data_IF_711250024923
#
_entry.id   IF_711250024923
#
_cell.length_a   1.000
_cell.length_b   1.000
_cell.length_c   1.000
_cell.angle_alpha   90.00
_cell.angle_beta   90.00
_cell.angle_gamma   90.00
#
_symmetry.space_group_name_H-M   'P 1'
#
loop_
_entity.id
_entity.type
_entity.pdbx_description
1 polymer ?
#
# COMPACT_ATOMS: atom_id res chain seq x y z
N UNK A 1 36.30 1.23 37.35
CA UNK A 1 35.70 2.25 36.67
C UNK A 1 34.74 1.90 35.59
N UNK A 2 34.01 2.04 36.03
CA UNK A 2 32.93 2.11 34.65
C UNK A 2 32.31 3.24 34.41
N UNK A 3 32.83 3.97 33.00
CA UNK A 3 32.03 5.24 32.80
C UNK A 3 30.55 5.24 32.26
N UNK A 4 29.45 5.13 33.30
CA UNK A 4 27.84 5.48 32.54
C UNK A 4 28.12 6.68 31.63
N UNK A 5 28.17 6.75 30.28
CA UNK A 5 27.62 7.58 29.68
C UNK A 5 26.38 8.08 29.94
N UNK A 6 25.49 8.73 30.22
CA UNK A 6 24.17 9.14 30.40
C UNK A 6 24.00 10.20 28.90
N UNK A 7 23.00 9.60 28.34
CA UNK A 7 22.67 10.38 26.77
C UNK A 7 21.36 10.60 26.80
N UNK A 8 21.49 12.31 26.59
CA UNK A 8 19.96 13.09 27.52
C UNK A 8 19.29 13.09 25.92
N UNK A 9 18.04 12.65 26.03
CA UNK A 9 17.54 12.83 24.48
C UNK A 9 16.55 14.18 25.50
N UNK A 10 16.62 15.32 24.53
CA UNK A 10 15.55 15.99 24.51
C UNK A 10 14.83 16.32 23.51
N UNK A 11 13.57 15.90 23.43
CA UNK A 11 12.29 15.60 23.30
C UNK A 11 11.80 17.39 23.43
N UNK A 12 11.60 17.92 22.28
CA UNK A 12 11.17 19.27 21.84
C UNK A 12 9.58 19.15 22.39
N UNK A 13 9.15 19.92 23.53
CA UNK A 13 7.91 19.79 24.14
C UNK A 13 6.67 20.60 23.16
N UNK A 14 6.70 20.50 21.58
CA UNK A 14 5.89 20.87 21.47
C UNK A 14 4.48 20.65 20.96
N UNK A 15 4.35 19.56 21.42
CA UNK A 15 3.17 18.32 22.04
C UNK A 15 2.54 18.45 23.10
N UNK A 16 1.06 18.65 23.23
CA UNK A 16 0.33 18.87 24.48
C UNK A 16 0.64 17.77 25.03
N UNK A 17 0.59 17.59 26.26
CA UNK A 17 0.26 16.47 27.64
C UNK A 17 -0.91 15.81 26.83
N UNK A 18 -0.34 14.40 25.89
CA UNK A 18 -1.58 13.20 26.08
C UNK A 18 -0.89 12.54 27.18
N UNK A 19 -0.98 12.05 28.05
CA UNK A 19 -0.90 11.25 29.33
C UNK A 19 -1.65 9.65 28.71
N UNK A 20 -0.44 8.80 28.52
CA UNK A 20 -0.89 7.36 28.09
C UNK A 20 -0.02 7.02 26.87
N UNK A 21 0.76 7.64 26.14
CA UNK A 21 1.50 7.21 25.41
C UNK A 21 3.06 6.84 25.49
N UNK A 22 2.82 5.12 25.46
CA UNK A 22 4.13 4.49 25.40
C UNK A 22 4.51 3.76 24.27
N UNK A 23 5.31 4.42 24.04
CA UNK A 23 6.53 3.63 22.75
C UNK A 23 7.22 2.61 23.08
N UNK A 24 7.31 1.72 22.56
CA UNK A 24 8.42 0.85 22.83
C UNK A 24 10.25 0.35 22.30
N UNK A 25 10.41 1.66 22.49
CA UNK A 25 11.98 1.98 21.43
C UNK A 25 12.95 0.91 21.87
N UNK A 26 13.09 0.26 21.05
CA UNK A 26 14.30 -0.72 22.06
C UNK A 26 15.43 -0.38 20.76
N UNK A 27 16.37 -0.02 21.66
CA UNK A 27 17.90 0.30 22.12
C UNK A 27 18.90 -0.90 21.45
N UNK A 28 19.56 -1.14 20.88
CA UNK A 28 20.80 -2.28 20.31
C UNK A 28 22.31 -1.39 20.56
N UNK A 29 23.21 -1.37 21.02
CA UNK A 29 24.53 -1.48 20.83
C UNK A 29 24.99 -2.59 20.65
N UNK A 30 26.12 -2.05 19.31
CA UNK A 30 27.44 -2.83 18.64
C UNK A 30 28.08 -1.91 19.02
N UNK A 31 29.68 -2.72 19.08
CA UNK A 31 30.88 -2.03 19.52
C UNK A 31 31.12 -0.32 18.86
N UNK A 32 30.71 0.20 18.93
CA UNK A 32 30.55 2.11 18.35
C UNK A 32 29.84 2.44 18.00
N UNK A 33 28.33 2.23 17.49
CA UNK A 33 26.94 2.05 16.99
C UNK A 33 26.11 2.05 17.38
N UNK A 34 25.18 2.90 17.86
CA UNK A 34 24.23 3.31 18.52
C UNK A 34 22.45 2.99 17.02
N UNK A 35 22.18 1.59 17.21
CA UNK A 35 20.94 1.60 16.28
C UNK A 35 19.23 1.75 17.09
N UNK A 36 18.70 2.65 16.42
CA UNK A 36 17.64 3.11 17.34
C UNK A 36 16.25 2.87 16.33
N UNK A 37 15.62 1.68 17.02
CA UNK A 37 14.56 0.98 16.44
C UNK A 37 13.31 1.73 17.06
N UNK A 38 12.28 2.69 16.01
CA UNK A 38 11.16 2.51 16.75
C UNK A 38 10.26 1.22 16.39
N UNK A 39 9.73 0.40 17.19
CA UNK A 39 8.93 -0.22 17.52
C UNK A 39 7.50 0.30 17.66
N UNK A 40 6.21 0.30 17.05
CA UNK A 40 5.42 0.82 17.17
C UNK A 40 4.99 2.17 17.31
N UNK A 41 4.05 2.42 16.13
CA UNK A 41 3.33 3.89 16.25
C UNK A 41 1.97 3.82 17.10
N UNK A 42 2.19 4.29 18.22
CA UNK A 42 0.48 4.21 18.62
C UNK A 42 -0.26 5.55 18.15
N UNK A 43 -1.34 5.08 17.32
CA UNK A 43 -2.14 5.84 16.58
C UNK A 43 -3.16 6.31 17.50
N UNK A 44 -3.39 7.62 17.46
CA UNK A 44 -4.91 7.71 18.73
C UNK A 44 -5.52 9.00 17.98
N UNK A 45 -6.71 8.37 17.89
CA UNK A 45 -7.84 9.23 18.38
C UNK A 45 -8.86 8.00 18.41
N UNK A 46 -9.75 7.83 19.71
CA UNK A 46 -10.83 7.60 20.51
C UNK A 46 -12.04 7.23 19.07
N UNK A 47 -12.74 6.17 18.95
CA UNK A 47 -14.00 5.85 19.28
C UNK A 47 -14.34 4.37 19.80
N UNK A 48 -14.96 4.66 20.65
CA UNK A 48 -16.19 3.95 21.38
C UNK A 48 -16.53 2.44 20.74
N UNK A 49 -16.46 1.71 21.78
CA UNK A 49 -17.09 0.30 21.52
C UNK A 49 -17.68 -0.24 20.04
N UNK A 50 -17.00 -0.62 19.29
CA UNK A 50 -17.68 -1.64 17.70
C UNK A 50 -16.35 -2.08 17.24
N UNK A 51 -16.40 -3.75 16.74
CA UNK A 51 -15.64 -4.54 16.39
C UNK A 51 -14.96 -4.10 15.54
N UNK A 52 -13.60 -5.02 15.72
CA UNK A 52 -12.45 -4.61 14.63
C UNK A 52 -12.70 -4.41 13.22
N UNK A 53 -13.09 -3.42 12.64
CA UNK A 53 -12.96 -2.86 11.68
C UNK A 53 -12.13 -3.22 10.84
N UNK A 54 -12.51 -4.30 9.78
CA UNK A 54 -11.37 -4.81 8.59
C UNK A 54 -11.91 -4.10 7.43
N UNK A 55 -10.93 -3.32 6.89
CA UNK A 55 -11.20 -2.71 5.25
C UNK A 55 -10.38 -3.76 4.62
N UNK A 56 -11.22 -4.00 3.06
CA UNK A 56 -10.47 -4.41 2.51
C UNK A 56 -9.98 -2.77 1.22
N UNK A 57 -8.72 -3.29 1.39
CA UNK A 57 -7.73 -2.06 0.22
C UNK A 57 -7.74 -2.72 -1.04
N UNK A 58 -7.65 -2.35 -1.93
CA UNK A 58 -7.11 -2.93 -2.93
C UNK A 58 -5.84 -1.95 -3.97
N UNK A 59 -4.91 -2.80 -4.01
CA UNK A 59 -3.32 -2.33 -4.06
C UNK A 59 -2.70 -2.50 -5.22
N UNK A 60 -2.56 -1.21 -6.00
CA UNK A 60 -1.92 -1.59 -7.51
C UNK A 60 -0.39 -1.76 -6.94
N UNK A 61 0.23 -2.57 -7.99
CA UNK A 61 1.58 -2.79 -7.92
C UNK A 61 2.55 -2.76 -9.41
N UNK A 62 3.24 -1.81 -9.92
CA UNK A 62 3.77 -1.64 -10.67
C UNK A 62 5.06 -1.31 -10.77
N UNK A 63 5.73 -1.99 -11.71
CA UNK A 63 7.86 -2.07 -12.32
C UNK A 63 8.01 -2.43 -13.21
N UNK A 64 9.42 -1.22 -13.77
CA UNK A 64 9.58 -1.13 -14.56
C UNK A 64 10.75 -1.89 -14.51
N UNK A 65 11.31 -3.20 -13.79
CA UNK A 65 12.71 -3.83 -13.78
C UNK A 65 12.42 -5.37 -13.96
N UNK A 66 13.62 -5.60 -14.41
CA UNK A 66 13.36 -6.98 -14.89
C UNK A 66 13.04 -8.45 -13.59
N UNK A 67 13.10 -8.19 -12.58
CA UNK A 67 13.25 -8.61 -11.21
C UNK A 67 11.62 -8.75 -10.73
N UNK A 68 10.67 -7.98 -11.14
CA UNK A 68 9.50 -7.31 -10.85
C UNK A 68 8.82 -8.03 -10.51
N UNK A 69 8.58 -9.42 -10.92
CA UNK A 69 7.80 -10.18 -10.28
C UNK A 69 8.52 -10.90 -8.96
N UNK A 70 9.69 -11.03 -8.73
CA UNK A 70 10.25 -11.52 -7.62
C UNK A 70 10.01 -10.39 -6.12
N UNK A 71 10.05 -9.04 -6.82
CA UNK A 71 9.85 -7.80 -6.17
C UNK A 71 8.21 -7.84 -5.46
N UNK A 72 7.28 -8.24 -6.47
CA UNK A 72 6.23 -8.12 -5.99
C UNK A 72 5.96 -9.59 -4.55
N UNK A 73 6.28 -11.01 -5.35
CA UNK A 73 5.93 -11.12 -3.98
C UNK A 73 6.85 -10.91 -3.21
N UNK A 74 8.24 -10.42 -3.20
CA UNK A 74 8.89 -9.85 -1.62
C UNK A 74 8.01 -8.61 -0.91
N UNK A 75 6.83 -8.07 -1.51
CA UNK A 75 6.39 -7.09 -1.01
C UNK A 75 4.70 -7.50 -0.32
N UNK A 76 4.20 -8.73 -1.21
CA UNK A 76 2.87 -9.50 -0.74
C UNK A 76 3.54 -9.81 0.69
N UNK A 77 4.68 -10.50 0.93
CA UNK A 77 4.85 -11.24 1.91
C UNK A 77 5.32 -10.15 2.48
N UNK A 78 5.49 -8.89 2.97
CA UNK A 78 5.48 -7.91 3.40
C UNK A 78 4.10 -7.34 4.23
N UNK A 79 3.04 -7.32 3.22
CA UNK A 79 1.88 -6.69 3.13
C UNK A 79 1.66 -7.86 3.99
N UNK A 80 1.94 -9.23 4.09
CA UNK A 80 1.18 -9.94 5.08
C UNK A 80 1.94 -10.33 6.02
N UNK A 81 2.99 -9.42 6.43
CA UNK A 81 3.84 -9.72 7.72
C UNK A 81 3.18 -8.72 8.50
N UNK A 82 2.51 -7.31 8.32
CA UNK A 82 2.14 -6.89 8.90
C UNK A 82 0.75 -7.26 10.19
N UNK A 83 0.83 -7.63 11.46
CA UNK A 83 -0.19 -8.08 12.28
C UNK A 83 -1.62 -7.21 12.05
N UNK A 84 -2.43 -8.10 11.55
CA UNK A 84 -3.68 -7.67 11.12
C UNK A 84 -4.06 -7.18 9.92
N UNK A 85 -2.97 -7.79 8.94
CA UNK A 85 -3.34 -7.55 7.84
C UNK A 85 -3.26 -8.87 7.05
N UNK A 86 -3.96 -9.05 6.00
CA UNK A 86 -3.72 -10.59 4.90
C UNK A 86 -4.13 -10.04 3.59
N UNK A 87 -3.73 -10.58 3.21
CA UNK A 87 -3.73 -10.62 1.30
C UNK A 87 -4.78 -11.50 0.75
N UNK A 88 -6.01 -11.48 0.89
CA UNK A 88 -6.83 -11.81 0.25
C UNK A 88 -7.12 -12.50 -1.12
N UNK A 89 -6.39 -11.95 -1.94
CA UNK A 89 -6.35 -11.92 -3.42
C UNK A 89 -4.98 -11.42 -4.30
N UNK A 90 -4.52 -11.85 -5.40
CA UNK A 90 -3.84 -11.22 -6.16
C UNK A 90 -4.22 -11.71 -7.73
N UNK A 91 -3.99 -10.35 -8.49
CA UNK A 91 -4.47 -10.66 -9.79
C UNK A 91 -3.32 -11.60 -10.49
N UNK A 92 -3.47 -12.07 -11.75
CA UNK A 92 -2.45 -12.19 -12.80
C UNK A 92 -1.34 -11.32 -13.18
N UNK A 93 -0.25 -11.38 -13.80
CA UNK A 93 0.94 -10.59 -13.40
C UNK A 93 0.32 -10.32 -15.01
N UNK A 94 0.35 -9.14 -15.19
CA UNK A 94 0.24 -8.07 -16.44
C UNK A 94 1.15 -7.67 -16.94
N UNK A 95 1.54 -7.91 -18.49
CA UNK A 95 2.66 -6.78 -18.94
C UNK A 95 2.13 -5.63 -19.62
N UNK A 96 2.61 -4.48 -19.47
CA UNK A 96 2.66 -3.03 -19.82
C UNK A 96 3.13 -2.91 -20.74
N UNK A 97 2.87 -2.51 -22.22
CA UNK A 97 4.00 -2.37 -23.38
C UNK A 97 3.94 -0.91 -23.04
N UNK A 98 4.92 -0.23 -23.18
CA UNK A 98 5.82 1.20 -23.06
C UNK A 98 5.94 2.00 -24.91
N UNK A 99 5.90 2.88 -25.22
CA UNK A 99 5.75 3.06 -26.19
C UNK A 99 7.44 3.52 -26.41
N UNK A 100 7.91 4.64 -25.23
CA UNK A 100 8.57 5.23 -24.86
C UNK A 100 9.91 5.14 -23.76
N UNK A 101 9.70 4.36 -22.81
CA UNK A 101 10.11 3.48 -21.92
C UNK A 101 9.86 2.43 -21.98
N UNK A 102 11.27 1.59 -20.73
CA UNK A 102 10.76 0.07 -20.81
C UNK A 102 9.52 -0.84 -20.29
N UNK A 103 9.23 -1.71 -20.94
CA UNK A 103 8.01 -2.56 -20.96
C UNK A 103 8.42 -3.17 -19.41
N UNK A 104 6.81 -2.21 -18.61
CA UNK A 104 6.88 -3.21 -17.09
C UNK A 104 5.64 -4.01 -16.87
N UNK A 105 5.47 -4.35 -16.08
CA UNK A 105 4.64 -5.45 -15.20
C UNK A 105 3.87 -4.82 -14.60
N UNK A 106 2.69 -5.18 -14.11
CA UNK A 106 1.65 -4.72 -13.44
C UNK A 106 0.51 -5.91 -12.91
N UNK A 107 0.58 -5.51 -11.59
CA UNK A 107 -0.58 -6.60 -10.82
C UNK A 107 -1.30 -5.54 -9.69
N UNK A 108 -2.53 -6.08 -8.98
CA UNK A 108 -3.34 -5.84 -8.35
C UNK A 108 -3.62 -6.83 -6.99
N UNK A 109 -3.46 -6.37 -5.96
CA UNK A 109 -4.03 -7.27 -4.78
C UNK A 109 -4.83 -6.56 -3.96
N UNK A 110 -5.59 -7.55 -3.24
CA UNK A 110 -6.64 -7.31 -2.31
C UNK A 110 -6.36 -7.65 -0.82
N UNK A 111 -6.23 -6.51 -0.32
CA UNK A 111 -5.49 -6.86 1.24
C UNK A 111 -6.66 -6.22 2.11
N UNK A 112 -6.71 -7.55 3.24
CA UNK A 112 -7.74 -7.10 4.13
C UNK A 112 -6.10 -6.17 5.11
N UNK A 113 -7.10 -5.12 6.04
CA UNK A 113 -5.93 -3.96 6.51
C UNK A 113 -6.90 -4.12 7.87
N UNK A 114 -6.80 -3.50 9.46
CA UNK A 114 -7.33 -2.68 10.18
C UNK A 114 -6.84 -1.72 10.41
N UNK A 115 -5.38 -1.23 9.60
CA UNK A 115 -5.10 0.46 9.37
C UNK A 115 -6.15 1.40 8.86
N UNK A 116 -6.04 2.87 9.30
CA UNK A 116 -7.72 3.47 8.52
C UNK A 116 -6.67 3.76 7.13
N UNK A 117 -6.81 4.76 6.06
CA UNK A 117 -6.75 4.88 4.89
C UNK A 117 -5.15 5.66 4.75
N UNK A 118 -5.25 6.44 6.03
CA UNK A 118 -4.30 7.32 5.92
C UNK A 118 -2.81 6.36 6.41
N UNK A 119 -3.37 5.78 7.72
CA UNK A 119 -2.05 4.69 7.86
C UNK A 119 -1.50 3.62 6.72
N UNK A 120 -2.12 3.10 6.18
CA UNK A 120 -2.26 2.45 4.91
C UNK A 120 -1.74 2.76 3.93
N UNK A 121 -1.65 3.82 3.41
CA UNK A 121 -1.11 4.78 2.28
C UNK A 121 0.28 4.97 2.76
N UNK A 122 0.54 5.09 3.82
CA UNK A 122 2.05 5.46 4.62
C UNK A 122 2.45 4.61 4.56
N UNK A 123 2.38 3.44 4.86
CA UNK A 123 2.99 2.63 5.24
C UNK A 123 3.37 1.53 3.61
N UNK A 124 1.91 1.90 2.46
CA UNK A 124 2.81 1.37 0.80
C UNK A 124 3.88 2.57 0.69
N UNK A 125 3.52 3.74 0.81
CA UNK A 125 4.82 4.71 0.30
C UNK A 125 5.93 4.25 1.11
N UNK A 126 6.09 3.38 2.47
CA UNK A 126 7.35 3.23 3.01
C UNK A 126 7.91 1.89 2.73
N UNK A 127 6.80 0.84 2.25
CA UNK A 127 7.35 -0.16 1.53
C UNK A 127 7.88 -0.28 0.33
N UNK A 128 7.25 1.01 -0.88
CA UNK A 128 7.89 1.56 -2.14
C UNK A 128 9.10 2.02 -1.66
N UNK A 129 9.23 2.69 -0.89
CA UNK A 129 11.20 3.14 -0.97
C UNK A 129 11.92 2.31 -0.31
N UNK A 130 11.17 1.02 0.53
CA UNK A 130 12.56 0.43 0.91
C UNK A 130 12.41 -0.79 -0.69
N UNK A 131 12.04 -0.74 -1.31
CA UNK A 131 12.21 -1.16 -3.02
C UNK A 131 13.05 -0.30 -3.65
N UNK A 132 13.79 0.83 -3.03
CA UNK A 132 14.36 1.74 -3.63
C UNK A 132 13.76 2.77 -5.20
N UNK A 133 12.20 2.77 -4.69
CA UNK A 133 11.18 2.69 -5.51
C UNK A 133 11.58 2.29 -7.01
N UNK A 134 12.01 0.91 -7.24
CA UNK A 134 11.66 -0.24 -8.12
C UNK A 134 10.56 -0.41 -8.43
N UNK A 135 9.57 -0.17 -6.96
CA UNK A 135 8.28 -1.00 -7.23
C UNK A 135 7.16 0.46 -6.52
N UNK A 136 6.52 0.82 -7.52
CA UNK A 136 5.45 1.35 -7.33
C UNK A 136 4.04 0.75 -6.44
N UNK A 137 3.93 1.10 -5.36
CA UNK A 137 2.77 0.55 -4.85
C UNK A 137 1.71 1.90 -4.37
N UNK A 138 0.46 1.59 -5.20
CA UNK A 138 -0.72 2.91 -4.66
C UNK A 138 -1.75 1.80 -4.26
N UNK A 139 -2.52 2.71 -3.65
CA UNK A 139 -3.89 2.31 -3.29
C UNK A 139 -4.54 2.85 -4.05
N UNK A 140 -5.53 2.05 -4.64
CA UNK A 140 -6.38 2.30 -5.68
C UNK A 140 -7.91 2.42 -5.07
N UNK A 141 -8.18 1.69 -4.15
CA UNK A 141 -9.61 2.20 -3.36
C UNK A 141 -9.82 1.10 -1.87
N UNK A 142 -10.34 1.29 -1.29
CA UNK A 142 -10.55 1.46 0.21
C UNK A 142 -12.07 1.12 0.54
N UNK A 143 -12.60 0.04 0.94
CA UNK A 143 -13.76 -0.20 1.62
C UNK A 143 -13.52 -0.09 2.65
N UNK A 144 -14.45 0.24 3.40
CA UNK A 144 -14.72 0.44 4.91
C UNK A 144 -16.14 -1.34 5.15
N UNK A 145 -15.98 -2.15 6.25
CA UNK A 145 -16.48 -2.98 6.26
C UNK A 145 -18.28 -3.25 6.17
N UNK A 146 -18.91 -2.21 5.56
CA UNK A 146 -20.21 -2.41 5.10
C UNK A 146 -20.03 -2.28 3.56
N UNK A 147 -18.64 -2.03 3.18
CA UNK A 147 -18.60 -2.39 1.37
C UNK A 147 -18.44 -0.92 0.92
N UNK A 148 -18.65 0.69 1.66
CA UNK A 148 -18.81 1.69 0.69
C UNK A 148 -17.39 2.00 0.34
N UNK A 149 -16.59 2.78 -0.23
CA UNK A 149 -15.31 2.96 -0.91
C UNK A 149 -15.06 4.38 -0.10
N UNK A 150 -13.92 4.55 0.90
CA UNK A 150 -13.29 5.33 1.53
C UNK A 150 -12.12 6.13 1.21
N UNK A 151 -11.44 5.40 0.06
CA UNK A 151 -10.26 6.19 -0.57
C UNK A 151 -11.20 7.14 -1.64
N UNK A 152 -11.81 6.73 -2.09
CA UNK A 152 -12.77 7.27 -3.68
C UNK A 152 -13.87 7.79 -3.14
N UNK A 153 -13.55 9.10 -2.53
CA UNK A 153 -14.80 10.20 -2.90
C UNK A 153 -15.11 11.49 -1.66
N UNK A 154 -13.98 10.72 -0.83
CA UNK A 154 -14.01 11.92 0.41
C UNK A 154 -12.76 13.19 0.02
N UNK A 155 -12.82 13.64 -1.14
CA UNK A 155 -12.40 15.17 -1.42
C UNK A 155 -13.75 16.26 -1.07
N UNK A 156 -13.19 16.64 0.22
CA UNK A 156 -13.53 17.99 -0.17
C UNK A 156 -13.01 18.91 -0.26
N UNK A 157 -13.11 19.44 -1.11
CA UNK A 157 -13.04 20.60 -1.88
C UNK A 157 -11.63 21.27 -1.81
N UNK A 158 -10.72 21.19 -0.43
CA UNK A 158 -10.40 22.22 0.24
C UNK A 158 -8.77 21.86 0.41
N UNK A 159 -7.58 20.66 0.25
CA UNK A 159 -6.64 20.84 0.76
C UNK A 159 -6.24 20.57 -0.93
N UNK A 160 -5.67 20.79 -1.83
CA UNK A 160 -5.39 21.01 -4.04
C UNK A 160 -3.72 20.51 -3.34
N UNK A 161 -3.30 19.48 -2.67
CA UNK A 161 -2.18 19.10 -2.85
C UNK A 161 -1.87 17.28 -3.27
N UNK A 162 -3.31 16.80 -2.88
CA UNK A 162 -3.17 15.10 -2.71
C UNK A 162 -3.85 14.56 -5.08
N UNK A 163 -4.48 15.57 -5.38
CA UNK A 163 -5.14 15.10 -6.53
C UNK A 163 -4.51 14.61 -7.75
N UNK A 164 -3.18 14.86 -7.55
CA UNK A 164 -2.43 14.41 -9.02
C UNK A 164 -2.33 12.77 -8.90
N UNK A 165 -2.58 12.41 -8.23
CA UNK A 165 -2.60 10.86 -8.18
C UNK A 165 -3.89 9.91 -8.29
N UNK A 166 -4.97 10.34 -7.88
CA UNK A 166 -6.46 9.64 -8.03
C UNK A 166 -6.85 9.52 -9.25
N UNK A 167 -6.85 10.70 -10.41
CA UNK A 167 -7.15 10.50 -11.30
C UNK A 167 -6.30 9.80 -12.64
N UNK A 168 -5.14 9.95 -12.42
CA UNK A 168 -4.26 8.48 -13.36
C UNK A 168 -4.96 7.19 -13.06
N UNK A 169 -5.23 6.88 -11.73
CA UNK A 169 -5.69 5.35 -11.49
C UNK A 169 -6.88 5.02 -12.38
N UNK A 170 -8.29 6.05 -12.59
CA UNK A 170 -9.53 6.15 -13.24
C UNK A 170 -9.41 5.68 -14.80
N UNK A 171 -8.15 6.15 -15.08
CA UNK A 171 -7.67 5.67 -16.83
C UNK A 171 -6.61 4.77 -16.83
N UNK A 172 -5.79 4.15 -15.78
CA UNK A 172 -5.05 3.18 -15.97
C UNK A 172 -5.23 1.73 -16.36
N UNK A 173 -5.32 1.21 -17.58
CA UNK A 173 -5.89 0.15 -17.82
C UNK A 173 -5.17 -1.23 -17.09
N UNK A 174 -3.71 -0.68 -16.71
CA UNK A 174 -2.82 -1.36 -16.15
C UNK A 174 -3.22 -1.77 -15.07
N UNK A 175 -3.74 -0.85 -14.16
CA UNK A 175 -4.45 -1.25 -13.13
C UNK A 175 -6.15 -1.91 -12.92
N UNK A 176 -6.90 -1.48 -14.03
CA UNK A 176 -8.32 -1.47 -14.03
C UNK A 176 -8.40 -3.25 -14.62
N UNK A 177 -8.06 -3.68 -15.61
CA UNK A 177 -7.87 -4.89 -15.97
C UNK A 177 -7.61 -5.69 -15.20
N UNK A 178 -6.46 -6.16 -14.32
CA UNK A 178 -6.15 -6.78 -13.42
C UNK A 178 -7.39 -6.77 -12.68
N UNK A 179 -7.90 -6.08 -11.67
CA UNK A 179 -8.87 -5.77 -10.90
C UNK A 179 -9.93 -6.62 -10.83
N UNK A 180 -10.36 -6.10 -12.74
CA UNK A 180 -11.64 -6.67 -13.56
C UNK A 180 -11.64 -7.97 -13.74
N UNK A 181 -10.54 -8.70 -13.89
CA UNK A 181 -10.54 -10.08 -13.65
C UNK A 181 -10.59 -10.66 -12.61
N UNK A 182 -10.30 -9.83 -11.42
CA UNK A 182 -9.83 -10.50 -10.33
C UNK A 182 -11.92 -10.72 -9.71
N UNK A 183 -12.51 -9.56 -10.30
CA UNK A 183 -13.83 -9.13 -9.38
C UNK A 183 -14.90 -8.44 -10.54
N UNK A 184 -15.40 -9.28 -11.55
CA UNK A 184 -16.19 -8.80 -12.28
C UNK A 184 -17.02 -7.78 -12.08
N UNK A 185 -17.19 -7.50 -10.60
CA UNK A 185 -18.48 -6.53 -10.36
C UNK A 185 -17.74 -5.50 -9.25
N UNK A 186 -16.35 -5.19 -9.53
CA UNK A 186 -15.84 -4.54 -8.91
C UNK A 186 -16.34 -2.64 -9.12
N UNK A 187 -15.70 -1.50 -8.21
CA UNK A 187 -16.36 -0.34 -8.46
C UNK A 187 -14.95 0.20 -7.94
N UNK A 188 -15.27 1.55 -8.42
CA UNK A 188 -14.14 2.42 -8.10
C UNK A 188 -14.78 3.52 -7.46
N UNK A 189 -15.15 3.83 -6.12
CA UNK A 189 -16.15 4.55 -5.69
C UNK A 189 -17.63 4.04 -6.04
N UNK A 190 -18.35 5.31 -7.31
CA UNK A 190 -19.64 4.73 -7.70
C UNK A 190 -19.64 4.04 -8.78
N UNK A 191 -18.50 3.96 -9.45
CA UNK A 191 -18.66 3.69 -11.19
C UNK A 191 -17.82 2.18 -11.43
N UNK A 192 -18.93 1.31 -12.02
CA UNK A 192 -17.92 0.20 -12.00
C UNK A 192 -16.22 0.23 -12.98
N UNK A 193 -15.73 -0.60 -12.65
CA UNK A 193 -14.04 -0.73 -13.37
C UNK A 193 -14.72 -1.22 -14.92
N UNK A 194 -15.60 -1.82 -15.46
CA UNK A 194 -15.41 -2.33 -16.54
C UNK A 194 -16.32 -0.74 -17.27
N UNK A 195 -16.74 0.03 -16.74
CA UNK A 195 -17.50 1.36 -17.38
C UNK A 195 -16.04 2.42 -17.58
N UNK A 196 -15.68 2.37 -16.18
CA UNK A 196 -13.94 3.12 -16.65
C UNK A 196 -13.20 2.84 -17.44
N UNK A 197 -12.73 1.11 -17.56
CA UNK A 197 -12.20 0.90 -18.82
C UNK A 197 -12.28 1.26 -19.88
N UNK A 198 -13.59 1.59 -20.39
CA UNK A 198 -13.89 1.88 -21.67
C UNK A 198 -13.45 3.28 -22.08
N UNK A 199 -12.79 4.28 -21.15
CA UNK A 199 -12.29 5.65 -21.74
C UNK A 199 -10.75 5.39 -21.21
N UNK A 200 -10.33 4.20 -20.83
CA UNK A 200 -8.73 3.55 -20.67
C UNK A 200 -8.22 3.94 -21.96
N UNK A 201 -6.73 5.03 -22.19
CA UNK A 201 -6.05 5.23 -23.50
C UNK A 201 -4.70 4.15 -23.32
N UNK A 202 -4.72 3.17 -22.14
CA UNK A 202 -3.64 2.27 -22.44
C UNK A 202 -4.34 0.87 -22.51
N UNK A 203 -5.41 0.36 -22.89
CA UNK A 203 -5.85 -0.66 -22.90
C UNK A 203 -5.48 -1.52 -23.83
N UNK A 204 -5.13 -1.07 -25.10
CA UNK A 204 -4.35 -2.11 -25.95
C UNK A 204 -2.90 -2.13 -25.71
N UNK A 205 -2.16 -1.83 -24.58
CA UNK A 205 -1.17 -1.82 -24.35
C UNK A 205 -0.72 -2.77 -23.08
N UNK A 206 -2.04 -3.64 -22.50
CA UNK A 206 -1.68 -4.40 -21.51
C UNK A 206 -2.40 -5.66 -21.77
N UNK A 207 -1.46 -6.97 -21.06
CA UNK A 207 -1.69 -8.05 -21.89
C UNK A 207 -1.08 -9.31 -20.37
N UNK A 208 -2.18 -10.28 -20.22
CA UNK A 208 -1.62 -10.98 -19.38
C UNK A 208 -0.74 -11.70 -19.58
N UNK A 209 0.37 -12.07 -18.62
CA UNK A 209 1.74 -12.16 -19.03
C UNK A 209 1.68 -14.11 -18.03
N UNK A 210 0.91 -13.89 -17.17
CA UNK A 210 0.64 -15.49 -16.35
C UNK A 210 -0.09 -15.40 -15.14
N UNK A 211 -0.87 -16.37 -14.92
CA UNK A 211 -1.53 -16.65 -13.81
C UNK A 211 -1.10 -16.71 -12.60
N UNK A 212 -0.20 -18.01 -13.19
CA UNK A 212 0.54 -18.53 -11.62
C UNK A 212 1.77 -18.16 -10.78
N UNK A 213 2.03 -16.66 -11.48
CA UNK A 213 3.10 -16.20 -10.87
C UNK A 213 3.34 -16.18 -9.47
N UNK A 214 2.92 -16.14 -8.39
CA UNK A 214 2.56 -16.26 -7.21
C UNK A 214 3.22 -17.82 -7.10
N UNK A 215 2.91 -18.74 -7.45
CA UNK A 215 3.03 -20.17 -7.05
C UNK A 215 4.39 -20.70 -7.27
N UNK A 216 5.32 -20.12 -7.69
CA UNK A 216 5.96 -19.87 -8.57
C UNK A 216 6.40 -21.40 -9.55
N UNK A 217 7.36 -21.87 -10.78
CA UNK A 217 7.56 -22.84 -11.56
C UNK A 217 7.53 -24.17 -10.44
N UNK A 218 6.30 -24.80 -10.57
CA UNK A 218 5.94 -26.01 -10.60
C UNK A 218 6.50 -26.83 -11.63
N UNK A 219 7.50 -27.30 -11.66
CA UNK A 219 8.32 -28.46 -12.73
C UNK A 219 7.52 -29.42 -13.39
#
# INVERSE_FOLDING_TARGET
MAVERGVRLELDSSFGAVEGVHADVRLRFDDDRLDVTLCDIPVSRVASDDGYEEYSAVVSMQAVVPDAQQRFKSILASLDSLTGNQVEGVSALYHVMNVDKPDGLSAVAIVSTRLDMQGFRTYLRALSDSQEGAVDLRLVDMHDPEGHSIAYGHGNESDGSDRVNDEDVQHDAAVLIPWLDMDTQARLGNDPVSYLLAFAPNSAQVGMLSEEWILGDTL
#
